data_IF_042099247730
#
_entry.id   IF_042099247730
#
_cell.length_a   1.000
_cell.length_b   1.000
_cell.length_c   1.000
_cell.angle_alpha   90.00
_cell.angle_beta   90.00
_cell.angle_gamma   90.00
#
_symmetry.space_group_name_H-M   'P 1'
#
loop_
_entity.id
_entity.type
_entity.pdbx_description
1 polymer ?
#
# COMPACT_ATOMS: atom_id res chain seq x y z
N UNK A 1 -6.67 -18.58 -3.33
CA UNK A 1 -6.36 -16.96 -3.71
C UNK A 1 -6.16 -15.80 -2.55
N UNK A 2 -5.15 -15.46 -2.50
CA UNK A 2 -5.35 -13.94 -1.79
C UNK A 2 -5.48 -12.37 -2.27
N UNK A 3 -6.10 -11.63 -2.18
CA UNK A 3 -5.95 -10.06 -2.90
C UNK A 3 -5.89 -9.73 -1.54
N UNK A 4 -4.60 -8.51 -1.87
CA UNK A 4 -4.14 -7.60 -1.11
C UNK A 4 -4.59 -6.00 -1.65
N UNK A 5 -5.31 -5.47 -0.94
CA UNK A 5 -5.64 -4.13 -0.82
C UNK A 5 -4.35 -3.25 0.12
N UNK A 6 -3.36 -2.55 -0.69
CA UNK A 6 -2.82 -1.27 -0.03
C UNK A 6 -2.81 -0.02 -0.18
N UNK A 7 -3.32 0.53 1.01
CA UNK A 7 -2.92 2.07 0.80
C UNK A 7 -1.37 2.62 1.47
N UNK A 8 -0.84 3.92 0.74
CA UNK A 8 0.63 4.36 0.67
C UNK A 8 0.32 5.60 0.55
N UNK A 9 1.52 6.34 1.29
CA UNK A 9 2.09 7.56 1.03
C UNK A 9 2.08 8.10 -0.62
N UNK A 10 1.74 9.04 -1.34
CA UNK A 10 1.67 8.92 -2.50
C UNK A 10 2.99 10.02 -2.80
N UNK A 11 3.61 9.83 -3.85
CA UNK A 11 5.06 11.13 -3.87
C UNK A 11 5.27 12.10 -4.11
N UNK A 12 4.00 12.90 -3.69
CA UNK A 12 3.50 14.45 -3.66
C UNK A 12 2.82 14.76 -2.68
N UNK A 13 3.14 14.06 -1.10
CA UNK A 13 2.69 13.60 0.32
C UNK A 13 3.14 15.00 1.17
N UNK A 14 4.31 15.34 0.55
CA UNK A 14 4.97 16.35 1.03
C UNK A 14 4.19 17.90 0.85
N UNK A 15 3.31 17.89 -0.43
CA UNK A 15 2.86 18.92 -0.97
C UNK A 15 1.38 18.62 -0.85
N UNK A 16 0.96 17.65 -1.11
CA UNK A 16 -0.55 17.38 -0.57
C UNK A 16 -0.52 15.84 0.27
N UNK A 17 -0.61 16.21 1.86
CA UNK A 17 -0.50 15.34 2.95
C UNK A 17 -1.68 14.27 3.07
N UNK A 18 -2.88 14.52 2.46
CA UNK A 18 -4.10 13.50 2.09
C UNK A 18 -4.29 13.04 1.20
N UNK A 19 -3.11 13.16 0.35
CA UNK A 19 -3.10 12.23 -0.95
C UNK A 19 -2.45 10.91 -0.37
N UNK A 20 -3.50 9.87 -1.55
CA UNK A 20 -2.92 8.44 -0.89
C UNK A 20 -2.90 7.72 -1.81
N UNK A 21 -2.02 6.94 -2.38
CA UNK A 21 -2.11 5.85 -3.84
C UNK A 21 -2.50 4.36 -3.51
N UNK A 22 -3.37 3.70 -3.97
CA UNK A 22 -4.29 2.59 -3.42
C UNK A 22 -3.85 1.91 -4.80
N UNK A 23 -3.36 0.34 -4.19
CA UNK A 23 -2.89 -0.78 -4.73
C UNK A 23 -3.76 -1.95 -4.95
N UNK A 24 -4.55 -2.59 -5.77
CA UNK A 24 -4.90 -3.84 -5.18
C UNK A 24 -4.15 -5.25 -6.32
N UNK A 25 -3.66 -5.99 -5.63
CA UNK A 25 -3.21 -7.07 -6.48
C UNK A 25 -3.41 -8.41 -5.78
N UNK A 26 -3.55 -9.42 -6.60
CA UNK A 26 -3.65 -10.78 -5.94
C UNK A 26 -2.05 -11.34 -5.82
N UNK A 27 -2.36 -12.24 -5.03
CA UNK A 27 -1.17 -12.52 -4.00
C UNK A 27 -1.22 -13.77 -3.38
N UNK A 28 0.28 -14.38 -3.05
CA UNK A 28 1.14 -16.03 -2.64
C UNK A 28 1.50 -15.43 -1.28
N UNK A 29 1.85 -16.56 -0.63
CA UNK A 29 2.24 -16.44 0.24
C UNK A 29 4.05 -15.99 0.03
N UNK A 30 3.85 -16.24 -0.81
CA UNK A 30 5.76 -16.33 -1.52
C UNK A 30 5.48 -15.12 -2.28
N UNK A 31 4.91 -14.00 -2.24
CA UNK A 31 5.37 -12.84 -2.96
C UNK A 31 6.06 -11.93 -1.63
N UNK A 32 6.61 -10.96 -2.50
CA UNK A 32 7.15 -10.11 -1.26
C UNK A 32 6.20 -8.78 -1.94
N UNK A 33 6.53 -7.61 -0.90
CA UNK A 33 5.77 -6.38 -0.72
C UNK A 33 6.56 -5.23 -0.77
N UNK A 34 7.06 -4.52 -1.01
CA UNK A 34 7.98 -3.19 -1.20
C UNK A 34 7.23 -2.20 -0.55
N UNK A 35 6.99 -1.60 0.48
CA UNK A 35 6.12 0.01 0.71
C UNK A 35 7.41 0.78 0.90
N UNK A 36 6.77 2.21 0.38
CA UNK A 36 8.06 3.23 0.19
C UNK A 36 7.04 4.34 1.13
N UNK A 37 7.52 4.59 2.32
CA UNK A 37 7.01 5.72 3.02
C UNK A 37 7.50 6.89 2.87
N UNK A 38 6.87 7.92 3.33
CA UNK A 38 7.35 8.88 2.99
C UNK A 38 7.88 9.03 4.69
N UNK A 39 8.74 10.42 4.70
CA UNK A 39 8.75 11.07 6.45
C UNK A 39 7.63 11.05 6.72
N UNK A 40 7.63 10.45 8.68
CA UNK A 40 6.59 10.25 9.16
C UNK A 40 5.30 10.11 8.74
N UNK A 41 5.43 9.12 7.48
CA UNK A 41 4.13 8.70 6.98
C UNK A 41 3.93 7.23 7.40
N UNK A 42 2.89 6.51 6.59
CA UNK A 42 2.65 5.05 6.56
C UNK A 42 2.25 4.14 5.80
N UNK A 43 1.49 3.03 5.70
CA UNK A 43 0.83 2.17 4.84
C UNK A 43 -0.07 1.30 5.49
N UNK A 44 -0.87 1.02 4.94
CA UNK A 44 -1.90 0.38 5.33
C UNK A 44 -2.67 -0.67 4.46
N UNK A 45 -2.35 -1.66 4.76
CA UNK A 45 -2.17 -3.50 4.07
C UNK A 45 -3.44 -4.21 4.79
N UNK A 46 -4.62 -4.39 3.91
CA UNK A 46 -5.61 -5.52 4.08
C UNK A 46 -5.35 -6.30 2.98
N UNK A 47 -5.26 -8.03 3.27
CA UNK A 47 -5.10 -8.95 2.48
C UNK A 47 -6.49 -10.16 3.35
N UNK A 48 -6.86 -10.14 2.01
CA UNK A 48 -8.82 -11.02 1.86
C UNK A 48 -8.29 -12.47 1.04
N UNK A 49 -9.44 -13.51 1.83
CA UNK A 49 -8.75 -14.68 1.11
C UNK A 49 -10.14 -14.21 -0.11
N UNK A 50 -9.68 -14.41 -1.33
CA UNK A 50 -10.75 -14.76 -2.33
C UNK A 50 -11.35 -16.21 -2.55
#
# INVERSE_FOLDING_TARGET
>A
DYQATIYTDAEDVERNPNNLDRLVRKVTRKDIIELNLARDGGALLHITKL
#
